data_IF_950766459928
#
_entry.id   IF_950766459928
#
_cell.length_a   1.000
_cell.length_b   1.000
_cell.length_c   1.000
_cell.angle_alpha   90.00
_cell.angle_beta   90.00
_cell.angle_gamma   90.00
#
_symmetry.space_group_name_H-M   'P 1'
#
loop_
_entity.id
_entity.type
_entity.pdbx_description
1 polymer ?
#
# COMPACT_ATOMS: atom_id res chain seq x y z
N UNK A 1 27.96 -13.77 16.03
CA UNK A 1 27.00 -15.00 14.91
C UNK A 1 27.66 -14.62 13.51
N UNK A 2 27.80 -15.97 12.56
CA UNK A 2 28.77 -15.80 11.32
C UNK A 2 28.22 -14.81 10.44
N UNK A 3 27.27 -13.63 10.43
CA UNK A 3 27.01 -12.52 9.65
C UNK A 3 28.06 -11.36 9.84
N UNK A 4 29.09 -11.18 11.23
CA UNK A 4 29.64 -9.99 11.63
C UNK A 4 30.98 -10.60 11.48
N UNK A 5 31.20 -12.10 11.74
CA UNK A 5 32.74 -11.84 11.76
C UNK A 5 33.64 -13.13 10.70
N UNK A 6 32.11 -13.96 10.09
CA UNK A 6 32.78 -14.35 8.95
C UNK A 6 33.03 -14.44 7.46
N UNK A 7 33.70 -15.39 7.26
CA UNK A 7 33.92 -14.94 5.87
C UNK A 7 32.97 -14.85 4.71
N UNK A 8 32.89 -14.60 3.78
CA UNK A 8 31.91 -14.47 2.74
C UNK A 8 30.94 -15.72 2.60
N UNK A 9 31.29 -16.60 2.79
CA UNK A 9 30.45 -17.91 2.93
C UNK A 9 29.91 -17.81 3.74
N UNK A 10 30.21 -18.04 5.19
CA UNK A 10 29.51 -17.66 6.38
C UNK A 10 28.75 -16.87 6.66
N UNK A 11 28.83 -15.47 5.74
CA UNK A 11 27.74 -14.48 5.87
C UNK A 11 26.86 -15.10 4.85
N UNK A 12 27.09 -15.83 3.13
CA UNK A 12 25.84 -16.09 2.61
C UNK A 12 24.94 -17.54 3.03
N UNK A 13 25.55 -18.56 3.90
CA UNK A 13 25.16 -19.41 4.46
C UNK A 13 24.04 -19.00 5.39
N UNK A 14 24.55 -17.66 6.40
CA UNK A 14 24.27 -16.94 7.49
C UNK A 14 23.01 -16.06 6.67
N UNK A 15 22.79 -15.74 6.27
CA UNK A 15 21.26 -15.14 5.45
C UNK A 15 21.17 -15.73 4.84
N UNK A 16 21.27 -17.13 4.45
CA UNK A 16 20.14 -18.30 3.65
C UNK A 16 19.63 -18.62 5.13
N UNK A 17 20.48 -19.22 5.95
CA UNK A 17 19.77 -19.77 7.08
C UNK A 17 18.73 -18.82 8.05
N UNK A 18 18.54 -17.60 7.60
CA UNK A 18 17.83 -16.54 8.54
C UNK A 18 16.68 -16.45 7.43
N UNK A 19 16.63 -16.50 6.04
CA UNK A 19 15.57 -16.77 5.47
C UNK A 19 15.02 -17.68 5.81
N UNK A 20 15.42 -18.48 5.75
CA UNK A 20 14.64 -19.56 5.66
C UNK A 20 13.66 -19.90 7.15
N UNK A 21 14.91 -19.74 8.45
CA UNK A 21 14.63 -19.74 9.54
C UNK A 21 12.72 -18.76 9.39
N UNK A 22 12.95 -17.60 8.99
CA UNK A 22 12.27 -16.40 8.71
C UNK A 22 10.69 -16.91 8.51
N UNK A 23 10.68 -17.16 7.18
CA UNK A 23 9.89 -17.92 6.35
C UNK A 23 9.29 -19.04 6.98
N UNK A 24 9.61 -20.01 7.57
CA UNK A 24 9.43 -21.52 8.22
C UNK A 24 8.58 -21.11 9.78
N UNK A 25 8.44 -19.82 9.82
CA UNK A 25 7.76 -19.46 11.60
C UNK A 25 8.00 -17.87 11.96
N UNK A 26 6.44 -17.54 11.49
CA UNK A 26 6.74 -16.03 11.68
C UNK A 26 7.23 -15.85 13.12
N UNK A 27 6.85 -16.16 14.06
CA UNK A 27 7.40 -15.70 15.52
C UNK A 27 8.77 -15.77 15.60
N UNK A 28 9.65 -16.15 14.38
CA UNK A 28 11.14 -16.28 14.67
C UNK A 28 11.84 -14.29 14.02
N UNK A 29 10.72 -14.17 13.56
CA UNK A 29 10.80 -12.42 13.11
C UNK A 29 11.21 -11.45 14.02
N UNK A 30 10.28 -11.96 15.37
CA UNK A 30 10.51 -10.70 16.81
C UNK A 30 12.05 -11.37 17.34
N UNK A 31 12.14 -12.82 17.58
CA UNK A 31 13.20 -12.89 18.25
C UNK A 31 14.50 -12.81 17.31
N UNK A 32 14.67 -12.91 16.35
CA UNK A 32 16.16 -12.98 15.30
C UNK A 32 16.09 -11.47 15.39
N UNK A 33 14.89 -10.77 15.10
CA UNK A 33 15.67 -9.08 15.53
C UNK A 33 15.85 -8.45 16.86
N UNK A 34 15.77 -9.27 17.97
CA UNK A 34 16.36 -9.18 19.23
C UNK A 34 17.72 -9.81 19.58
N UNK A 35 18.23 -10.44 18.23
CA UNK A 35 19.54 -10.80 18.28
C UNK A 35 20.65 -9.79 18.75
N UNK A 36 21.66 -9.73 19.68
CA UNK A 36 22.83 -8.67 19.25
C UNK A 36 23.52 -8.35 18.45
N UNK A 37 23.66 -7.66 17.58
CA UNK A 37 24.53 -7.55 16.31
C UNK A 37 23.58 -7.76 14.85
N UNK A 38 22.83 -8.42 15.20
CA UNK A 38 21.82 -9.11 13.64
C UNK A 38 21.81 -8.19 12.80
N UNK A 39 21.29 -6.58 12.54
CA UNK A 39 21.25 -5.52 11.73
C UNK A 39 22.65 -5.66 11.83
N UNK A 40 23.29 -5.65 12.37
CA UNK A 40 25.46 -5.12 12.02
C UNK A 40 25.67 -5.98 10.87
N UNK A 41 25.28 -7.22 11.14
CA UNK A 41 25.89 -8.22 10.31
C UNK A 41 24.83 -8.58 8.87
N UNK A 42 23.87 -8.18 8.96
CA UNK A 42 22.81 -7.79 7.60
C UNK A 42 23.87 -6.43 7.09
N UNK A 43 23.58 -5.57 7.66
CA UNK A 43 24.59 -4.05 6.79
C UNK A 43 26.05 -4.58 6.19
N UNK A 44 26.43 -5.36 7.24
CA UNK A 44 28.11 -5.63 6.73
C UNK A 44 27.74 -7.02 4.64
N UNK A 45 26.88 -7.59 5.28
CA UNK A 45 26.23 -8.76 4.03
C UNK A 45 26.02 -7.30 2.81
N UNK A 46 24.82 -6.64 3.21
CA UNK A 46 24.58 -5.59 2.06
C UNK A 46 25.58 -4.74 1.36
N UNK A 47 26.83 -4.35 1.93
CA UNK A 47 27.99 -3.96 1.46
C UNK A 47 28.54 -4.79 0.28
N UNK A 48 27.95 -5.77 -0.04
CA UNK A 48 28.67 -6.63 -0.67
C UNK A 48 27.48 -6.59 -2.58
N UNK A 49 28.15 -6.40 -3.26
CA UNK A 49 27.35 -6.37 -4.06
C UNK A 49 26.30 -7.91 -4.17
N UNK A 50 27.31 -9.03 -4.46
CA UNK A 50 26.70 -10.35 -4.23
C UNK A 50 25.82 -10.97 -3.44
N UNK A 51 25.57 -10.42 -2.56
CA UNK A 51 24.76 -10.45 -1.31
C UNK A 51 23.74 -9.70 -1.10
N UNK A 52 23.52 -8.38 -1.62
CA UNK A 52 22.44 -7.36 -1.65
C UNK A 52 21.04 -7.86 -1.83
N UNK A 53 20.30 -8.60 -2.67
CA UNK A 53 19.22 -9.55 -2.60
C UNK A 53 18.95 -10.19 -1.64
N UNK A 54 20.06 -10.70 -1.25
CA UNK A 54 19.40 -11.73 0.06
C UNK A 54 19.83 -10.97 1.03
N UNK A 55 20.39 -10.27 1.21
CA UNK A 55 20.18 -9.96 2.57
C UNK A 55 19.50 -8.77 3.04
N UNK A 56 18.76 -7.93 1.67
CA UNK A 56 17.49 -7.15 1.30
C UNK A 56 16.27 -8.25 1.88
N UNK A 57 15.67 -9.26 0.88
CA UNK A 57 15.18 -10.41 1.43
C UNK A 57 15.04 -10.58 2.39
N UNK A 58 16.20 -10.34 4.13
CA UNK A 58 16.36 -11.13 5.13
C UNK A 58 15.94 -10.19 5.93
N UNK A 59 16.02 -8.92 5.04
CA UNK A 59 15.32 -7.31 6.08
C UNK A 59 13.90 -7.31 6.23
N UNK A 60 13.81 -7.66 4.86
CA UNK A 60 11.93 -7.48 4.01
C UNK A 60 11.27 -8.26 5.18
N UNK A 61 11.55 -9.62 5.23
CA UNK A 61 10.90 -10.47 6.13
C UNK A 61 10.91 -10.13 7.67
N UNK A 62 12.41 -9.40 8.21
CA UNK A 62 12.33 -9.04 9.63
C UNK A 62 11.26 -7.99 9.63
N UNK A 63 11.18 -6.71 8.69
CA UNK A 63 10.46 -5.44 9.04
C UNK A 63 8.42 -5.87 8.64
N UNK A 64 8.55 -7.36 7.84
CA UNK A 64 7.20 -7.23 7.91
C UNK A 64 6.52 -7.80 9.06
N UNK A 65 5.47 -6.45 9.14
CA UNK A 65 4.32 -6.79 10.45
C UNK A 65 4.98 -6.24 12.26
N UNK A 66 6.27 -5.96 11.69
CA UNK A 66 6.94 -5.75 12.96
C UNK A 66 7.80 -4.49 13.30
N UNK A 67 7.39 -3.96 13.69
CA UNK A 67 7.28 -2.01 13.88
C UNK A 67 8.87 -2.01 14.70
N UNK A 68 8.74 -3.40 15.82
CA UNK A 68 10.38 -2.87 16.38
C UNK A 68 11.45 -3.05 16.43
N UNK A 69 10.94 -4.12 14.56
CA UNK A 69 12.55 -4.42 13.74
C UNK A 69 12.41 -3.30 12.60
N UNK A 70 11.55 -2.74 11.94
CA UNK A 70 11.36 -1.64 11.29
C UNK A 70 12.41 -0.58 12.07
N UNK A 71 11.96 -0.26 12.68
CA UNK A 71 12.93 0.91 14.03
C UNK A 71 14.27 0.52 13.72
N UNK A 72 14.86 -0.73 14.21
CA UNK A 72 16.03 -0.95 14.19
C UNK A 72 16.71 -1.02 12.63
N UNK A 73 16.10 -1.49 11.86
CA UNK A 73 16.57 -1.57 10.15
C UNK A 73 16.91 0.13 9.83
N UNK A 74 16.13 1.17 10.36
CA UNK A 74 15.95 2.46 9.77
C UNK A 74 16.63 3.40 10.82
N UNK A 75 17.24 2.67 11.94
CA UNK A 75 18.19 3.20 13.33
C UNK A 75 19.69 2.85 13.09
N UNK A 76 19.59 1.42 12.26
CA UNK A 76 20.91 0.99 12.35
C UNK A 76 21.79 1.55 11.48
N UNK A 77 23.14 2.43 11.60
CA UNK A 77 23.65 3.10 10.30
C UNK A 77 23.87 2.54 9.40
N UNK A 78 23.69 3.69 8.20
CA UNK A 78 24.11 3.06 6.60
C UNK A 78 22.91 1.82 5.96
N UNK A 79 22.10 0.97 6.96
CA UNK A 79 21.15 0.06 6.36
C UNK A 79 20.16 1.07 5.00
N UNK A 80 19.40 1.91 5.81
CA UNK A 80 19.18 2.82 4.74
C UNK A 80 19.45 3.11 3.61
N UNK A 81 21.14 3.98 3.76
CA UNK A 81 21.86 4.48 2.47
C UNK A 81 22.18 3.38 1.84
N UNK A 82 22.37 2.29 2.00
CA UNK A 82 22.82 1.19 0.97
C UNK A 82 21.52 0.78 0.69
N UNK A 83 20.14 0.59 1.22
CA UNK A 83 19.12 0.03 0.73
C UNK A 83 18.45 1.20 -0.74
N UNK A 84 18.85 2.85 -0.34
CA UNK A 84 18.88 3.75 -1.62
C UNK A 84 19.70 3.55 -2.49
N UNK A 85 20.78 3.70 -2.27
CA UNK A 85 22.09 3.10 -3.44
C UNK A 85 21.59 1.52 -3.96
N UNK A 86 20.86 0.70 -3.42
CA UNK A 86 20.25 -0.78 -4.18
C UNK A 86 19.45 -0.41 -5.09
N UNK A 87 18.62 0.33 -4.53
CA UNK A 87 17.15 0.66 -5.59
C UNK A 87 17.63 1.66 -6.22
N UNK A 88 18.29 2.60 -6.46
CA UNK A 88 18.85 3.51 -7.27
C UNK A 88 19.43 3.05 -8.63
N UNK A 89 20.46 2.09 -7.73
CA UNK A 89 21.41 1.61 -9.01
C UNK A 89 22.27 0.05 -8.98
N UNK A 90 20.70 -0.42 -8.22
CA UNK A 90 21.24 -2.10 -8.32
C UNK A 90 21.25 -2.77 -9.75
N UNK A 91 22.56 -3.72 -9.34
CA UNK A 91 23.05 -4.41 -10.85
C UNK A 91 22.24 -5.38 -10.99
N UNK A 92 20.70 -5.82 -10.00
CA UNK A 92 20.41 -6.71 -10.53
C UNK A 92 18.58 -6.71 -10.22
N UNK A 93 17.89 -6.95 -11.30
CA UNK A 93 16.46 -6.76 -10.79
C UNK A 93 15.63 -7.18 -9.68
N UNK A 94 16.30 -8.05 -9.36
CA UNK A 94 16.00 -8.89 -8.14
C UNK A 94 16.49 -8.46 -6.89
N UNK A 95 17.98 -7.89 -6.86
CA UNK A 95 18.14 -7.19 -5.60
C UNK A 95 17.54 -6.00 -5.28
N UNK A 96 17.20 -4.91 -6.59
CA UNK A 96 16.30 -3.64 -6.06
C UNK A 96 14.84 -4.33 -5.61
N UNK A 97 14.10 -4.83 -6.03
CA UNK A 97 12.67 -5.62 -5.43
C UNK A 97 13.39 -5.85 -4.36
N UNK A 98 14.21 -7.02 -4.24
CA UNK A 98 14.20 -7.15 -2.67
C UNK A 98 14.38 -6.01 -1.17
N UNK A 99 15.26 -4.87 -2.25
CA UNK A 99 15.67 -3.80 -1.13
C UNK A 99 14.40 -3.02 -1.22
N UNK A 100 13.70 -2.92 -2.19
CA UNK A 100 11.96 -2.00 -2.22
C UNK A 100 11.15 -2.96 -1.57
N UNK A 101 11.24 -4.12 -1.18
CA UNK A 101 10.22 -4.65 -0.41
C UNK A 101 10.84 -4.65 0.83
N UNK A 102 11.64 -4.48 1.71
CA UNK A 102 12.26 -4.43 2.94
C UNK A 102 12.01 -2.43 3.27
N UNK A 103 12.12 -2.19 2.27
CA UNK A 103 11.82 -0.21 2.26
C UNK A 103 10.12 -0.19 2.63
N UNK A 104 9.64 -0.73 2.18
CA UNK A 104 8.12 -0.81 1.86
C UNK A 104 7.72 -1.40 3.20
N UNK A 105 8.09 -2.32 3.16
CA UNK A 105 7.52 -3.10 4.56
C UNK A 105 7.63 -2.14 5.81
N UNK A 106 8.98 -1.53 6.09
CA UNK A 106 9.51 -0.40 7.45
C UNK A 106 8.21 0.57 6.80
N UNK A 107 8.34 1.33 5.83
CA UNK A 107 7.08 2.29 5.22
C UNK A 107 6.11 2.43 6.23
N UNK A 108 5.33 0.80 5.65
CA UNK A 108 4.07 0.30 6.07
C UNK A 108 3.67 0.24 8.07
N UNK A 109 4.89 -0.35 8.79
CA UNK A 109 5.09 0.03 9.97
C UNK A 109 4.38 1.38 10.79
N UNK A 110 4.77 2.54 10.12
CA UNK A 110 4.56 3.97 10.65
C UNK A 110 4.94 5.07 10.32
N UNK A 111 4.18 6.42 10.53
CA UNK A 111 4.59 7.48 10.02
C UNK A 111 5.72 7.83 10.38
N UNK A 112 6.67 7.62 11.30
CA UNK A 112 7.55 7.87 11.81
C UNK A 112 8.77 7.23 10.62
N UNK A 113 8.47 5.87 10.67
CA UNK A 113 9.58 5.01 9.62
C UNK A 113 9.12 5.69 8.16
N UNK A 114 8.45 6.22 8.04
CA UNK A 114 7.85 6.70 6.30
C UNK A 114 8.69 7.76 6.31
N UNK A 115 8.54 8.61 6.96
CA UNK A 115 8.98 10.44 7.16
C UNK A 115 10.98 9.94 6.76
N UNK A 116 11.81 8.94 7.97
CA UNK A 116 13.08 8.67 7.80
C UNK A 116 13.44 8.26 6.34
N UNK A 117 12.56 7.37 5.64
CA UNK A 117 12.79 6.64 4.42
C UNK A 117 12.93 7.86 3.70
N UNK A 118 11.47 8.84 3.15
CA UNK A 118 11.89 9.56 2.11
C UNK A 118 13.32 10.81 2.57
N UNK A 119 13.50 10.83 3.95
CA UNK A 119 14.50 12.06 4.08
C UNK A 119 15.84 10.91 3.40
N UNK A 120 15.91 10.21 3.25
CA UNK A 120 17.25 9.54 2.92
C UNK A 120 17.57 9.48 1.28
N UNK A 121 18.39 10.34 0.67
CA UNK A 121 19.08 10.99 -0.24
C UNK A 121 18.72 9.67 -1.93
N UNK A 122 18.38 10.11 -2.93
CA UNK A 122 17.89 8.91 -3.57
C UNK A 122 17.04 7.96 -3.68
N UNK A 123 16.41 7.50 -2.47
CA UNK A 123 15.81 6.62 -2.02
C UNK A 123 13.74 6.77 -2.98
N UNK A 124 13.46 8.32 -2.83
CA UNK A 124 12.16 8.23 -3.68
C UNK A 124 12.67 8.31 -4.94
N UNK A 125 13.78 8.72 -5.61
CA UNK A 125 13.83 8.92 -7.14
C UNK A 125 14.23 7.25 -7.56
N UNK A 126 14.84 6.63 -6.39
CA UNK A 126 15.15 5.20 -7.06
C UNK A 126 13.67 4.11 -6.77
N UNK A 127 12.64 4.78 -5.52
CA UNK A 127 11.52 3.94 -6.28
C UNK A 127 10.79 4.39 -7.25
N UNK A 128 10.58 5.51 -7.75
CA UNK A 128 10.19 6.40 -9.10
C UNK A 128 10.26 5.92 -10.02
N UNK A 129 11.84 5.91 -10.42
CA UNK A 129 12.76 5.47 -11.33
C UNK A 129 12.26 3.60 -11.58
N UNK A 130 12.21 2.90 -10.58
CA UNK A 130 11.61 1.38 -10.54
C UNK A 130 9.92 1.45 -11.23
N UNK A 131 9.28 2.40 -10.84
CA UNK A 131 7.86 2.35 -11.21
C UNK A 131 7.72 3.13 -12.46
N UNK A 132 8.20 3.94 -13.20
CA UNK A 132 8.48 4.34 -14.55
C UNK A 132 8.75 3.20 -15.08
N UNK A 133 8.62 3.02 -16.41
CA UNK A 133 8.71 2.65 -17.82
C UNK A 133 9.90 3.29 -18.67
N UNK A 134 11.12 2.91 -18.40
CA UNK A 134 12.17 3.40 -19.76
C UNK A 134 11.73 3.74 -21.39
N UNK A 135 11.14 4.84 -21.41
CA UNK A 135 10.96 4.77 -22.69
C UNK A 135 12.08 4.64 -23.67
N UNK A 136 13.40 4.18 -23.44
CA UNK A 136 13.99 3.94 -24.44
C UNK A 136 13.68 2.01 -24.96
N UNK A 137 12.81 1.75 -25.32
CA UNK A 137 12.87 1.13 -25.88
C UNK A 137 12.76 -0.80 -26.39
N UNK A 138 13.52 -0.58 -25.24
CA UNK A 138 14.42 -2.49 -25.20
C UNK A 138 14.54 -3.20 -23.72
N UNK A 139 14.37 -2.59 -22.67
CA UNK A 139 14.23 -3.31 -21.35
C UNK A 139 12.83 -3.60 -20.92
N UNK A 140 12.44 -5.08 -21.31
CA UNK A 140 11.41 -5.76 -20.85
C UNK A 140 11.30 -5.37 -19.07
N UNK A 141 10.18 -4.49 -18.98
CA UNK A 141 9.39 -4.31 -17.73
C UNK A 141 9.94 -5.48 -16.72
N UNK A 142 10.37 -5.07 -15.78
CA UNK A 142 10.09 -6.51 -14.82
C UNK A 142 9.08 -5.85 -14.00
N UNK A 143 8.18 -5.96 -14.48
CA UNK A 143 6.49 -6.11 -13.46
C UNK A 143 6.24 -6.36 -12.39
N UNK A 144 7.30 -7.56 -11.70
CA UNK A 144 7.82 -7.72 -10.22
C UNK A 144 8.32 -6.72 -9.56
N UNK A 145 9.39 -6.21 -10.25
CA UNK A 145 10.53 -4.91 -9.87
C UNK A 145 9.19 -3.81 -9.38
N UNK A 146 8.57 -3.58 -10.40
CA UNK A 146 7.33 -2.47 -11.02
C UNK A 146 6.50 -2.36 -9.81
N UNK A 147 5.72 -3.72 -9.58
CA UNK A 147 4.79 -3.41 -8.68
C UNK A 147 5.56 -3.47 -7.42
N UNK A 148 6.86 -3.86 -6.99
CA UNK A 148 7.31 -4.14 -5.74
C UNK A 148 7.15 -2.53 -5.65
N UNK A 149 8.09 -1.62 -6.41
CA UNK A 149 8.24 -0.30 -6.20
C UNK A 149 6.67 0.63 -5.92
N UNK A 150 5.34 -0.06 -7.00
CA UNK A 150 4.57 0.64 -6.63
C UNK A 150 3.37 0.38 -5.09
N UNK A 151 4.03 -0.87 -4.62
CA UNK A 151 3.51 -1.08 -3.24
C UNK A 151 3.90 -0.17 -2.41
N UNK A 152 5.40 0.07 -2.62
CA UNK A 152 6.36 1.09 -1.69
C UNK A 152 5.76 1.90 -1.77
N UNK A 153 5.42 2.98 -2.38
CA UNK A 153 4.88 4.05 -3.03
C UNK A 153 2.80 3.96 -2.34
N UNK A 154 2.57 3.02 -2.31
CA UNK A 154 1.43 3.31 -1.96
C UNK A 154 1.38 3.51 -0.20
N UNK A 155 2.31 2.58 0.25
CA UNK A 155 3.03 2.18 1.95
C UNK A 155 2.38 3.73 2.17
N UNK A 156 4.11 4.35 1.39
CA UNK A 156 3.91 5.86 1.55
C UNK A 156 2.93 6.35 1.81
N UNK A 157 2.37 6.72 0.60
CA UNK A 157 1.36 7.29 0.31
C UNK A 157 -0.09 7.19 2.12
N UNK A 158 -0.17 5.93 2.33
CA UNK A 158 -0.87 6.20 3.40
C UNK A 158 -0.77 6.78 4.23
N UNK A 159 0.43 7.10 4.51
CA UNK A 159 0.77 8.04 5.63
C UNK A 159 0.24 9.45 5.46
N UNK A 160 -0.25 10.22 5.92
CA UNK A 160 -0.76 11.70 6.02
C UNK A 160 0.38 12.63 5.91
N UNK A 161 0.93 12.12 6.75
CA UNK A 161 2.41 12.84 7.02
C UNK A 161 3.50 13.34 5.94
N UNK A 162 3.11 11.69 5.26
CA UNK A 162 4.34 12.10 4.09
C UNK A 162 3.62 12.60 2.49
N UNK A 163 2.43 12.25 2.90
CA UNK A 163 1.86 12.63 1.60
C UNK A 163 2.18 14.54 0.70
N UNK A 164 2.33 15.25 1.55
CA UNK A 164 3.18 16.53 1.23
C UNK A 164 4.30 16.44 0.69
N UNK A 165 5.29 15.30 0.71
CA UNK A 165 6.62 14.69 0.58
C UNK A 165 6.01 14.29 -1.26
N UNK A 166 5.28 13.77 -0.81
CA UNK A 166 4.97 13.00 -2.72
C UNK A 166 3.93 13.66 -3.57
N UNK A 167 3.46 14.61 -3.29
CA UNK A 167 2.29 15.48 -3.96
C UNK A 167 3.78 16.22 -5.25
N UNK A 168 4.90 16.36 -5.31
CA UNK A 168 5.75 16.42 -7.15
C UNK A 168 5.44 16.41 -7.87
N UNK A 169 5.57 16.78 -8.34
CA UNK A 169 5.36 16.69 -10.28
C UNK A 169 6.13 15.50 -10.39
N UNK A 170 7.12 15.37 -10.31
CA UNK A 170 7.92 14.33 -9.91
C UNK A 170 7.61 13.41 -9.85
N UNK A 171 6.38 12.39 -9.08
CA UNK A 171 5.31 11.52 -8.74
C UNK A 171 4.30 11.14 -9.48
N UNK A 172 3.92 13.10 -9.76
CA UNK A 172 2.81 12.66 -10.63
C UNK A 172 3.12 12.57 -12.02
N UNK A 173 4.22 12.57 -12.68
CA UNK A 173 4.96 12.44 -14.08
C UNK A 173 5.18 11.22 -14.16
N UNK A 174 5.24 9.99 -13.19
CA UNK A 174 5.83 8.80 -12.77
C UNK A 174 4.25 8.01 -12.93
N UNK A 175 3.22 8.35 -11.77
CA UNK A 175 1.91 7.94 -12.07
C UNK A 175 0.91 7.86 -12.76
N UNK A 176 0.85 8.97 -13.23
CA UNK A 176 -0.19 9.38 -13.97
C UNK A 176 -0.33 8.93 -15.39
N UNK A 177 0.88 8.41 -16.41
CA UNK A 177 1.18 7.15 -16.63
C UNK A 177 0.81 6.02 -16.99
N UNK A 178 0.74 5.58 -15.80
CA UNK A 178 0.96 4.31 -15.23
C UNK A 178 -0.85 3.87 -15.51
N UNK A 179 -1.59 4.83 -14.89
CA UNK A 179 -3.11 4.79 -14.41
C UNK A 179 -3.23 4.58 -16.39
N UNK A 180 -2.87 4.84 -17.25
CA UNK A 180 -3.04 4.61 -18.86
C UNK A 180 -2.97 3.74 -19.51
N UNK A 181 -2.10 2.86 -18.44
CA UNK A 181 -1.28 1.62 -19.06
C UNK A 181 -2.69 0.84 -19.93
N UNK A 182 -2.60 0.52 -21.17
CA UNK A 182 -3.92 0.22 -21.78
C UNK A 182 -3.40 -1.42 -22.32
N UNK A 183 -4.07 -2.27 -22.41
CA UNK A 183 -4.06 -3.52 -23.01
C UNK A 183 -5.30 -4.75 -22.41
N UNK A 184 -6.23 -5.38 -23.12
CA UNK A 184 -6.44 -6.45 -22.51
C UNK A 184 -5.57 -7.79 -22.81
N UNK A 185 -4.04 -7.77 -23.51
CA UNK A 185 -3.13 -8.37 -23.63
C UNK A 185 -1.58 -8.59 -23.03
N UNK A 186 -1.89 -7.45 -21.58
CA UNK A 186 -1.04 -6.98 -20.64
C UNK A 186 -1.40 -7.62 -19.72
N UNK A 187 -0.52 -8.71 -18.74
CA UNK A 187 -0.82 -9.77 -17.63
C UNK A 187 -1.76 -8.84 -16.19
N UNK A 188 -2.01 -9.77 -15.35
CA UNK A 188 -2.77 -9.33 -14.01
C UNK A 188 -1.76 -8.48 -13.47
N UNK A 189 -1.03 -8.33 -13.82
CA UNK A 189 0.10 -7.64 -12.81
C UNK A 189 -0.04 -5.86 -13.44
N UNK A 190 0.25 -5.79 -14.78
CA UNK A 190 -0.22 -4.27 -15.52
C UNK A 190 -1.57 -3.37 -15.18
N UNK A 191 -2.77 -4.58 -14.59
CA UNK A 191 -3.90 -4.25 -14.78
C UNK A 191 -3.96 -3.78 -13.07
N UNK A 192 -3.43 -4.91 -12.04
CA UNK A 192 -2.71 -4.16 -11.09
C UNK A 192 -2.18 -2.77 -10.86
N UNK A 193 -1.28 -2.69 -11.46
CA UNK A 193 -0.32 -1.50 -11.19
C UNK A 193 -1.06 -0.31 -11.85
N UNK A 194 -2.13 -0.31 -12.69
CA UNK A 194 -3.03 0.67 -13.25
C UNK A 194 -3.86 1.42 -12.13
N UNK A 195 -4.13 0.27 -11.57
CA UNK A 195 -5.07 0.54 -10.73
C UNK A 195 -4.41 0.99 -9.16
N UNK A 196 -3.56 0.36 -8.83
CA UNK A 196 -2.85 1.18 -7.59
C UNK A 196 -2.32 2.18 -8.01
N UNK A 197 -1.85 2.49 -8.90
CA UNK A 197 -1.44 4.14 -9.72
C UNK A 197 -2.56 5.03 -9.39
N UNK A 198 -3.70 4.63 -9.98
CA UNK A 198 -5.20 5.51 -9.70
C UNK A 198 -5.12 5.67 -8.01
N UNK A 199 -5.03 4.67 -7.37
CA UNK A 199 -5.26 5.16 -5.70
C UNK A 199 -4.23 5.32 -5.19
N UNK A 200 -3.08 5.44 -5.34
CA UNK A 200 -1.94 6.46 -5.03
C UNK A 200 -2.01 7.31 -5.11
N UNK A 201 -2.34 8.48 -6.48
CA UNK A 201 -2.84 9.59 -7.16
C UNK A 201 -4.08 10.05 -6.51
N UNK A 202 -5.09 9.04 -6.17
CA UNK A 202 -6.26 9.82 -5.87
C UNK A 202 -6.14 10.54 -3.79
N UNK A 203 -5.20 9.03 -3.46
CA UNK A 203 -4.78 9.74 -1.71
C UNK A 203 -4.31 10.85 -2.19
N UNK A 204 -2.91 11.29 -2.74
CA UNK A 204 -1.71 12.27 -3.45
C UNK A 204 -2.98 13.49 -3.55
N UNK A 205 -3.64 13.49 -4.71
CA UNK A 205 -4.61 15.14 -5.24
C UNK A 205 -5.12 15.31 -4.41
N UNK A 206 -5.65 16.84 -4.25
CA UNK A 206 -5.83 17.79 -3.62
C UNK A 206 -7.59 17.31 -4.11
N UNK A 207 -8.39 18.00 -3.27
CA UNK A 207 -10.07 17.77 -3.95
C UNK A 207 -10.61 18.25 -4.53
N UNK A 208 -9.68 19.43 -5.30
CA UNK A 208 -9.90 20.22 -6.26
C UNK A 208 -9.50 19.32 -7.92
N UNK A 209 -8.01 18.90 -7.41
CA UNK A 209 -7.84 17.92 -8.95
C UNK A 209 -8.47 16.31 -8.72
N UNK A 210 -9.20 16.00 -8.28
CA UNK A 210 -9.85 14.92 -8.06
C UNK A 210 -11.29 14.76 -8.69
N UNK A 211 -11.62 16.55 -9.43
CA UNK A 211 -12.94 16.49 -9.57
C UNK A 211 -12.63 16.58 -11.06
N UNK A 212 -11.29 16.75 -11.82
CA UNK A 212 -10.97 16.71 -12.95
C UNK A 212 -10.70 15.33 -13.59
N UNK A 213 -10.16 14.53 -12.52
CA UNK A 213 -9.52 13.36 -12.75
C UNK A 213 -10.65 12.03 -12.76
N UNK A 214 -10.35 12.15 -14.21
CA UNK A 214 -11.63 10.86 -15.18
C UNK A 214 -10.56 9.81 -15.29
N UNK A 215 -11.22 8.24 -14.49
CA UNK A 215 -10.45 7.24 -15.01
C UNK A 215 -11.21 6.57 -16.24
N UNK A 216 -10.51 5.70 -16.72
CA UNK A 216 -10.91 4.60 -17.50
C UNK A 216 -11.61 3.29 -16.85
N UNK A 217 -12.86 3.10 -17.67
CA UNK A 217 -13.49 2.32 -17.11
C UNK A 217 -12.81 0.69 -16.38
N UNK A 218 -12.00 0.29 -16.87
CA UNK A 218 -11.07 -0.86 -16.83
C UNK A 218 -10.31 -0.46 -15.69
N UNK A 219 -9.86 0.54 -15.15
CA UNK A 219 -9.10 0.76 -14.14
C UNK A 219 -9.93 0.58 -13.21
N UNK A 220 -11.25 1.38 -12.65
CA UNK A 220 -11.91 0.94 -11.82
C UNK A 220 -12.68 0.03 -11.73
N UNK A 221 -12.91 -0.72 -12.97
CA UNK A 221 -13.26 -2.12 -12.30
C UNK A 221 -12.12 -2.64 -11.89
N UNK A 222 -10.99 -2.88 -11.82
CA UNK A 222 -9.99 -3.25 -11.06
C UNK A 222 -9.74 -2.91 -9.76
N UNK A 223 -10.02 -1.51 -10.05
CA UNK A 223 -9.96 -1.71 -8.16
C UNK A 223 -11.38 -1.87 -7.27
N UNK A 224 -12.37 -2.16 -8.47
CA UNK A 224 -13.73 -3.36 -7.38
C UNK A 224 -13.41 -4.13 -7.23
N UNK A 225 -11.93 -4.86 -8.22
CA UNK A 225 -11.95 -6.13 -8.08
C UNK A 225 -10.49 -6.44 -6.68
N UNK A 226 -9.83 -5.36 -6.81
CA UNK A 226 -9.50 -5.29 -5.42
C UNK A 226 -10.05 -5.34 -4.38
N UNK A 227 -10.99 -4.62 -4.41
CA UNK A 227 -11.96 -4.37 -3.21
C UNK A 227 -12.88 -5.52 -2.84
N UNK A 228 -13.15 -6.47 -3.93
CA UNK A 228 -13.91 -7.70 -3.72
C UNK A 228 -12.87 -8.54 -2.84
N UNK A 229 -11.86 -9.19 -3.27
CA UNK A 229 -10.78 -9.50 -3.18
C UNK A 229 -10.32 -8.79 -1.41
N UNK A 230 -10.30 -7.51 -1.12
CA UNK A 230 -9.86 -7.48 -0.06
C UNK A 230 -11.02 -7.87 0.95
N UNK A 231 -12.61 -7.87 0.79
CA UNK A 231 -13.94 -8.43 1.22
C UNK A 231 -13.61 -9.66 1.78
N UNK A 232 -13.02 -10.62 0.96
CA UNK A 232 -13.28 -12.33 0.83
C UNK A 232 -11.79 -12.75 1.04
N UNK A 233 -11.01 -12.02 1.76
CA UNK A 233 -10.05 -12.26 1.94
C UNK A 233 -8.79 -13.29 0.65
N UNK A 234 -9.29 -13.16 -0.06
CA UNK A 234 -8.11 -13.65 -1.41
C UNK A 234 -7.54 -13.00 -1.83
N UNK A 235 -6.78 -13.61 -2.57
CA UNK A 235 -4.99 -12.83 -2.96
C UNK A 235 -5.43 -12.75 -4.54
N UNK A 236 -4.61 -11.53 -5.30
CA UNK A 236 -4.88 -11.68 -6.55
C UNK A 236 -4.04 -10.81 -6.95
N UNK A 237 -3.08 -11.62 -7.78
CA UNK A 237 -1.73 -11.69 -8.55
C UNK A 237 -0.78 -11.67 -7.72
N UNK A 238 -0.91 -11.97 -6.80
CA UNK A 238 -0.04 -13.07 -5.35
C UNK A 238 -0.15 -11.62 -4.68
N UNK A 239 -1.55 -10.66 -4.89
CA UNK A 239 -1.64 -9.22 -3.59
C UNK A 239 -2.14 -9.85 -2.32
N UNK A 240 -2.15 -9.05 -1.42
CA UNK A 240 -3.56 -9.24 -0.12
C UNK A 240 -3.70 -7.75 -0.09
N UNK A 241 -5.03 -8.17 -0.45
CA UNK A 241 -5.72 -6.29 -0.32
C UNK A 241 -6.08 -6.18 0.97
N UNK A 242 -6.05 -5.22 1.78
CA UNK A 242 -6.18 -4.45 2.94
C UNK A 242 -7.42 -3.37 2.30
N UNK A 243 -8.85 -3.59 3.22
CA UNK A 243 -10.19 -2.94 2.97
C UNK A 243 -9.49 -1.36 2.94
N UNK A 244 -8.46 -0.90 3.67
CA UNK A 244 -8.52 0.69 3.88
C UNK A 244 -7.25 1.18 2.82
N UNK A 245 -6.68 0.33 2.52
CA UNK A 245 -5.53 0.52 0.67
C UNK A 245 -7.12 0.91 0.09
N UNK A 246 -7.82 0.83 0.16
CA UNK A 246 -8.83 0.14 -1.12
C UNK A 246 -9.95 1.39 -0.95
N UNK A 247 -10.48 1.16 -0.08
CA UNK A 247 -12.15 2.16 0.84
C UNK A 247 -11.64 3.70 0.57
N UNK A 248 -10.50 3.92 0.71
CA UNK A 248 -9.79 5.29 0.98
C UNK A 248 -9.69 5.91 -0.48
N UNK A 249 -9.49 5.23 -1.44
CA UNK A 249 -9.49 5.70 -2.71
C UNK A 249 -10.81 5.61 -3.55
N UNK A 250 -11.67 4.36 -3.16
CA UNK A 250 -13.11 4.33 -3.88
C UNK A 250 -13.60 5.94 -3.49
N UNK A 251 -13.66 6.29 -1.97
CA UNK A 251 -14.22 7.02 -1.50
C UNK A 251 -13.70 8.63 -2.10
N UNK A 252 -12.67 8.91 -2.09
CA UNK A 252 -12.17 9.99 -3.21
C UNK A 252 -12.35 9.99 -4.67
N UNK A 253 -12.22 9.24 -5.45
CA UNK A 253 -12.51 9.18 -6.91
C UNK A 253 -14.36 9.14 -7.31
N UNK A 254 -15.16 8.46 -6.25
CA UNK A 254 -16.51 8.43 -6.07
C UNK A 254 -16.80 10.33 -5.34
N UNK A 255 -16.06 11.36 -5.09
CA UNK A 255 -16.32 12.81 -5.55
C UNK A 255 -16.20 13.02 -6.80
N UNK A 256 -16.27 12.59 -8.06
CA UNK A 256 -16.10 12.75 -9.48
C UNK A 256 -17.36 12.37 -10.06
N UNK A 257 -18.02 12.88 -10.43
CA UNK A 257 -18.94 12.23 -11.15
C UNK A 257 -18.99 11.43 -12.10
N UNK A 258 -17.97 11.32 -12.76
CA UNK A 258 -17.95 10.22 -14.29
C UNK A 258 -17.77 9.31 -13.43
N UNK A 259 -16.62 9.47 -12.74
CA UNK A 259 -16.21 7.99 -12.00
C UNK A 259 -16.77 7.14 -10.78
N UNK A 260 -17.61 8.27 -10.27
CA UNK A 260 -19.02 7.99 -9.55
C UNK A 260 -19.92 6.82 -10.34
N UNK A 261 -20.12 7.71 -11.37
CA UNK A 261 -21.16 6.51 -12.35
C UNK A 261 -20.30 5.27 -12.54
N UNK A 262 -19.01 5.32 -13.26
CA UNK A 262 -18.92 4.13 -13.20
C UNK A 262 -18.65 3.47 -12.46
N UNK A 263 -18.27 3.63 -11.09
CA UNK A 263 -18.10 3.24 -9.82
C UNK A 263 -19.69 2.15 -9.62
N UNK A 264 -20.71 2.99 -9.68
CA UNK A 264 -22.11 2.54 -9.58
C UNK A 264 -22.47 1.52 -10.37
N UNK A 265 -21.88 1.55 -11.93
CA UNK A 265 -22.36 0.25 -12.52
C UNK A 265 -21.67 -0.89 -12.82
N UNK A 266 -20.55 -0.59 -11.76
CA UNK A 266 -19.57 -1.87 -11.19
C UNK A 266 -19.99 -2.46 -9.81
N UNK A 267 -21.06 -1.94 -9.58
CA UNK A 267 -21.36 -2.47 -8.39
C UNK A 267 -20.88 -1.92 -6.83
N UNK A 268 -20.37 -0.91 -7.03
CA UNK A 268 -19.74 -0.17 -5.44
C UNK A 268 -20.71 -0.13 -4.52
N UNK A 269 -21.78 0.06 -4.52
CA UNK A 269 -22.90 -0.09 -3.81
C UNK A 269 -23.06 -0.93 -3.10
N UNK A 270 -23.15 -1.86 -3.47
CA UNK A 270 -23.69 -3.61 -3.03
C UNK A 270 -22.33 -4.04 -2.25
N UNK A 271 -21.05 -3.76 -2.68
CA UNK A 271 -19.45 -4.03 -2.25
C UNK A 271 -19.65 -3.29 -1.03
N UNK A 272 -20.06 -1.51 -1.04
CA UNK A 272 -19.85 -1.06 0.07
C UNK A 272 -20.45 -1.38 1.50
N UNK A 273 -21.76 -1.83 0.82
CA UNK A 273 -22.72 -2.33 1.94
C UNK A 273 -22.61 -3.76 2.49
N UNK A 274 -21.69 -4.69 2.30
CA UNK A 274 -20.75 -5.64 2.68
C UNK A 274 -20.42 -5.05 3.50
N UNK A 275 -19.17 -4.37 3.06
CA UNK A 275 -18.01 -3.49 4.06
C UNK A 275 -18.95 -3.50 5.37
N UNK A 276 -19.94 -2.23 5.54
CA UNK A 276 -20.51 -1.97 6.32
C UNK A 276 -21.37 -2.87 7.26
N UNK A 277 -22.14 -4.56 6.68
CA UNK A 277 -22.60 -5.76 7.42
C UNK A 277 -21.10 -6.50 7.84
N UNK A 278 -20.13 -6.44 7.42
CA UNK A 278 -19.32 -7.10 8.13
C UNK A 278 -19.48 -6.77 9.61
N UNK A 279 -18.85 -8.01 10.73
CA UNK A 279 -18.89 -7.61 12.04
C UNK A 279 -17.64 -6.98 12.35
N UNK A 280 -17.26 -5.91 12.81
CA UNK A 280 -16.27 -5.22 13.54
C UNK A 280 -15.55 -6.05 13.73
N UNK A 281 -14.86 -6.47 12.34
CA UNK A 281 -13.68 -7.44 12.26
C UNK A 281 -12.46 -7.06 13.58
N UNK A 282 -12.82 -8.48 14.32
CA UNK A 282 -11.34 -8.66 14.84
C UNK A 282 -10.47 -8.88 13.25
N UNK A 283 -9.90 -8.13 13.27
CA UNK A 283 -8.55 -8.15 12.16
C UNK A 283 -7.91 -8.89 12.99
N UNK A 284 -7.91 -10.51 12.09
CA UNK A 284 -6.96 -11.27 12.86
C UNK A 284 -5.33 -10.45 12.42
N UNK A 285 -5.19 -10.47 13.83
CA UNK A 285 -3.50 -10.38 14.31
C UNK A 285 -2.46 -10.72 13.19
N UNK A 286 -2.07 -9.79 12.21
CA UNK A 286 -0.14 -10.00 12.01
C UNK A 286 0.11 -8.79 10.97
N UNK A 287 -0.90 -8.20 10.71
CA UNK A 287 -0.83 -6.94 9.61
C UNK A 287 -1.40 -5.29 10.29
N UNK A 288 -0.70 -5.19 11.09
CA UNK A 288 -1.03 -3.47 11.58
C UNK A 288 -1.39 -2.64 10.64
N UNK A 289 -2.63 -2.50 11.04
CA UNK A 289 -3.09 -0.63 10.85
C UNK A 289 -3.89 -0.04 10.00
N UNK A 290 -5.00 0.03 10.34
CA UNK A 290 -5.58 0.85 11.05
C UNK A 290 -7.15 0.68 11.27
N UNK A 291 -8.11 1.32 11.92
CA UNK A 291 -9.12 0.74 13.35
C UNK A 291 -10.48 0.98 11.43
N UNK A 292 -10.98 -0.59 11.70
CA UNK A 292 -12.59 -0.37 11.46
C UNK A 292 -13.53 0.75 11.01
N UNK A 293 -13.32 1.87 12.23
CA UNK A 293 -13.89 2.89 12.15
C UNK A 293 -13.42 4.07 10.74
N UNK A 294 -12.06 3.89 10.23
CA UNK A 294 -11.93 4.73 9.38
C UNK A 294 -12.13 4.22 7.95
N UNK A 295 -11.92 2.98 7.47
CA UNK A 295 -12.66 1.77 6.57
C UNK A 295 -14.20 2.47 6.85
N UNK A 296 -15.11 2.16 7.79
CA UNK A 296 -16.31 2.65 7.76
C UNK A 296 -16.88 3.78 7.43
N UNK A 297 -16.11 4.90 7.69
CA UNK A 297 -15.80 6.44 6.96
C UNK A 297 -16.09 6.79 6.10
N UNK A 298 -15.15 6.18 5.49
CA UNK A 298 -14.80 5.99 3.82
C UNK A 298 -16.14 5.41 3.05
N UNK A 299 -16.40 3.96 3.67
CA UNK A 299 -17.32 3.54 2.94
C UNK A 299 -18.87 4.31 2.82
N UNK A 300 -18.91 5.01 3.98
CA UNK A 300 -20.59 5.78 4.94
C UNK A 300 -20.37 6.98 3.57
N UNK A 301 -19.42 7.89 3.33
CA UNK A 301 -18.94 8.73 2.70
C UNK A 301 -19.01 8.26 0.94
N UNK A 302 -18.59 7.43 0.74
CA UNK A 302 -18.36 6.84 -0.57
C UNK A 302 -20.30 5.97 -1.27
N UNK A 303 -21.13 5.49 -0.40
CA UNK A 303 -22.35 5.60 -0.41
C UNK A 303 -23.07 7.13 -0.86
N UNK A 304 -22.53 7.66 0.58
CA UNK A 304 -23.52 9.14 0.39
C UNK A 304 -23.20 9.89 -1.03
N UNK A 305 -21.94 9.61 -1.63
CA UNK A 305 -21.69 10.34 -3.44
C UNK A 305 -22.34 9.38 -4.21
N UNK A 306 -22.79 7.92 -3.84
CA UNK A 306 -23.17 7.25 -5.10
C UNK A 306 -24.35 7.76 -4.65
N UNK A 307 -24.88 7.68 -4.10
CA UNK A 307 -26.43 7.93 -3.72
C UNK A 307 -26.85 9.08 -4.32
N UNK A 308 -26.41 9.95 -5.06
CA UNK A 308 -26.71 10.80 -6.31
C UNK A 308 -27.05 10.18 -7.20
N UNK A 309 -26.59 9.37 -7.57
CA UNK A 309 -27.38 8.20 -8.69
C UNK A 309 -28.27 7.40 -8.73
N UNK A 310 -29.44 7.61 -9.31
CA UNK A 310 -30.59 7.35 -9.55
C UNK A 310 -30.69 5.35 -9.50
N UNK A 311 -29.94 5.19 -9.79
CA UNK A 311 -29.86 3.56 -9.68
C UNK A 311 -29.43 2.93 -8.35
N UNK A 312 -28.27 3.84 -7.76
CA UNK A 312 -27.72 3.58 -6.74
C UNK A 312 -28.74 3.81 -5.24
N UNK A 313 -29.20 4.90 -5.69
CA UNK A 313 -30.27 4.93 -4.86
C UNK A 313 -31.87 4.09 -4.17
N UNK A 314 -31.91 3.70 -5.39
CA UNK A 314 -32.85 2.58 -5.21
C UNK A 314 -32.05 1.42 -4.57
N UNK A 315 -31.19 1.15 -4.57
CA UNK A 315 -30.29 -0.47 -3.76
C UNK A 315 -30.23 -0.13 -2.38
N UNK A 316 -30.50 1.54 -2.71
CA UNK A 316 -29.94 2.35 -0.72
C UNK A 316 -31.40 1.71 0.37
N UNK A 317 -32.43 1.93 -0.26
CA UNK A 317 -33.76 1.70 0.74
C UNK A 317 -33.61 0.53 1.45
N UNK A 318 -33.85 0.33 1.92
CA UNK A 318 -34.03 -0.41 3.36
C UNK A 318 -32.72 -1.35 4.01
N UNK A 319 -31.57 -0.31 3.35
CA UNK A 319 -29.81 -0.85 4.12
C UNK A 319 -29.98 -0.37 5.33
N UNK A 320 -30.14 -1.26 6.53
CA UNK A 320 -30.13 -0.95 7.93
C UNK A 320 -28.53 -1.03 8.03
N UNK A 321 -27.62 -0.11 7.87
CA UNK A 321 -26.42 0.45 8.58
C UNK A 321 -26.48 0.12 10.02
N UNK A 322 -25.89 -0.73 10.95
CA UNK A 322 -25.81 -0.89 12.18
C UNK A 322 -24.60 0.22 12.44
N UNK A 323 -25.24 1.16 13.04
CA UNK A 323 -24.18 2.11 13.65
C UNK A 323 -23.81 1.64 14.70
N UNK A 324 -22.93 1.83 15.49
CA UNK A 324 -22.17 1.59 16.06
C UNK A 324 -23.09 1.87 17.83
N UNK A 325 -23.56 1.70 18.78
CA UNK A 325 -24.64 2.01 19.46
C UNK A 325 -24.36 2.80 20.36
N UNK A 326 -22.70 3.75 20.07
CA UNK A 326 -21.98 3.74 21.40
C UNK A 326 -21.59 5.43 21.43
N UNK A 327 -22.19 6.15 22.50
CA UNK A 327 -22.19 7.60 22.72
C UNK A 327 -22.50 8.85 21.68
N UNK A 328 -23.42 9.41 22.51
CA UNK A 328 -23.85 10.93 22.25
C UNK A 328 -22.72 11.82 22.85
N UNK A 329 -21.75 11.38 22.28
CA UNK A 329 -20.32 12.17 22.56
C UNK A 329 -20.06 13.56 21.87
N UNK A 330 -21.60 14.49 21.63
CA UNK A 330 -21.22 15.56 20.81
C UNK A 330 -20.41 16.29 20.70
N UNK A 331 -19.02 16.27 21.32
CA UNK A 331 -18.20 17.15 21.72
C UNK A 331 -16.80 17.05 20.76
N UNK A 332 -16.76 16.14 20.02
CA UNK A 332 -15.38 16.52 19.23
C UNK A 332 -15.61 16.37 17.81
N UNK A 333 -14.96 17.25 16.92
CA UNK A 333 -15.34 17.91 15.91
C UNK A 333 -14.56 17.49 14.89
N UNK A 334 -15.41 16.07 14.58
CA UNK A 334 -15.70 15.44 13.02
C UNK A 334 -17.05 16.12 12.40
N UNK A 335 -16.50 17.03 11.98
CA UNK A 335 -18.30 17.08 11.00
C UNK A 335 -18.34 16.54 9.93
N UNK A 336 -17.42 15.76 9.23
CA UNK A 336 -17.93 15.03 8.28
C UNK A 336 -18.87 13.55 8.57
N UNK A 337 -18.70 13.31 9.65
CA UNK A 337 -19.68 11.83 9.61
C UNK A 337 -21.10 12.18 10.00
N UNK A 338 -21.80 13.01 10.68
CA UNK A 338 -23.08 13.80 10.78
C UNK A 338 -24.00 13.88 9.64
N UNK A 339 -23.29 14.28 8.33
CA UNK A 339 -24.12 14.25 6.75
C UNK A 339 -24.21 13.51 6.15
N UNK A 340 -22.66 12.51 6.27
CA UNK A 340 -23.07 11.45 5.39
C UNK A 340 -24.16 9.86 6.19
N UNK A 341 -23.75 9.76 7.83
CA UNK A 341 -24.56 9.16 8.58
C UNK A 341 -26.27 9.53 8.04
N UNK A 342 -26.82 11.12 8.36
CA UNK A 342 -27.50 11.59 8.41
C UNK A 342 -27.97 11.45 6.45
N UNK A 343 -27.59 11.43 5.80
CA UNK A 343 -27.80 11.44 4.37
C UNK A 343 -28.68 9.76 3.84
N UNK A 344 -27.90 8.45 4.71
CA UNK A 344 -28.15 7.30 4.92
C UNK A 344 -29.66 7.06 5.20
N UNK A 345 -29.90 7.85 6.85
CA UNK A 345 -30.75 7.77 7.54
C UNK A 345 -31.78 8.34 6.40
N UNK A 346 -31.48 9.44 6.11
CA UNK A 346 -33.01 10.01 4.89
C UNK A 346 -33.49 8.46 4.13
N UNK A 347 -32.74 7.79 3.65
CA UNK A 347 -33.17 6.56 2.90
C UNK A 347 -33.61 5.30 3.60
N UNK A 348 -33.20 5.77 4.64
CA UNK A 348 -33.86 4.18 5.95
C UNK A 348 -35.10 4.47 5.97
N UNK A 349 -35.26 5.74 6.22
CA UNK A 349 -37.04 5.95 6.83
C UNK A 349 -37.71 6.14 5.55
#
# INVERSE_FOLDING_TARGET
HLLHYGSFEGRYFGCLALSYLLHCNPTNIHLVGKTPGIFEGIRLSLSDPRMQGLASGVLSQLAFGDKDNGERICDTPLILDLLADIVLQGRHSADQQAATCAVSNCAANSPELALKIIAVPGMLEGILKLCGHEEDGEKDLNARTCVSAMGCVDNLSYHQAVRPHLRGEEVMRVLVPLMQLRGAQRGEEIRVMSAESAMIVSRLSMREDLAGLRLEGEVLCTIMHCLRCAIDGELWASFAWRLGEVLEPICRLSENKHNCQVLAAEGACKQLIRVLQMPECSEPTTLQGHAPAAGRAHCLQALANLAEIPACRAGLVGVRVLLPSGGRDRRRGHQGWGTAAGVLERFAA
#
